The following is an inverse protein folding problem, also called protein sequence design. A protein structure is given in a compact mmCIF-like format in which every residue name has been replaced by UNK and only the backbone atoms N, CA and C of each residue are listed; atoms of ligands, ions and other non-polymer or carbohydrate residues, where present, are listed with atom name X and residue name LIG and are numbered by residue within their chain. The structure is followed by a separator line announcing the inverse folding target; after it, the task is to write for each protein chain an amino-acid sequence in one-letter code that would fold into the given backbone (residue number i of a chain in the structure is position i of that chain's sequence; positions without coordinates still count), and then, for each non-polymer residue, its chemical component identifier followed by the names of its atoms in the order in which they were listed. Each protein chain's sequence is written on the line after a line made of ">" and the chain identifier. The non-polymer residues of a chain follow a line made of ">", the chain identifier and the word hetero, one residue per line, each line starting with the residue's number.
data_IF_511149707179
#
_entry.id   IF_511149707179
#
_cell.length_a   1.000
_cell.length_b   1.000
_cell.length_c   1.000
_cell.angle_alpha   90.00
_cell.angle_beta   90.00
_cell.angle_gamma   90.00
#
_symmetry.space_group_name_H-M   'P 1'
#
loop_
_entity.id
_entity.type
_entity.pdbx_description
1 polymer ?
#
# COMPACT_ATOMS: atom_id res chain seq x y z
N UNK A 1 -13.58 -21.05 -20.69
CA UNK A 1 -13.85 -21.20 -19.12
C UNK A 1 -14.88 -19.98 -19.10
N UNK A 2 -16.20 -20.83 -18.05
CA UNK A 2 -16.90 -19.64 -17.89
C UNK A 2 -16.84 -18.61 -16.53
N UNK A 3 -17.06 -17.39 -16.95
CA UNK A 3 -16.74 -16.58 -16.07
C UNK A 3 -17.89 -17.16 -14.89
N UNK A 4 -18.87 -17.55 -14.88
CA UNK A 4 -19.53 -17.86 -13.80
C UNK A 4 -19.29 -18.93 -12.89
N UNK A 5 -18.11 -19.56 -13.47
CA UNK A 5 -17.24 -20.64 -12.69
C UNK A 5 -16.40 -20.23 -11.35
N UNK A 6 -15.50 -18.70 -12.29
CA UNK A 6 -14.79 -17.89 -11.18
C UNK A 6 -15.22 -17.37 -10.45
N UNK A 7 -16.57 -16.54 -10.76
CA UNK A 7 -17.46 -15.88 -9.36
C UNK A 7 -17.91 -17.04 -8.72
N UNK A 8 -18.78 -18.20 -8.94
CA UNK A 8 -18.97 -19.30 -8.01
C UNK A 8 -17.54 -19.41 -7.39
N UNK A 9 -16.79 -19.63 -7.47
CA UNK A 9 -15.45 -20.11 -6.46
C UNK A 9 -14.95 -18.89 -5.74
N UNK A 10 -15.42 -17.55 -6.14
CA UNK A 10 -14.98 -16.35 -5.03
C UNK A 10 -16.44 -16.14 -3.77
N UNK A 11 -17.21 -16.95 -4.43
CA UNK A 11 -18.74 -16.55 -3.61
C UNK A 11 -19.16 -17.94 -2.61
N UNK A 12 -17.93 -18.85 -2.81
CA UNK A 12 -18.61 -20.23 -1.67
C UNK A 12 -17.70 -19.43 -0.28
N UNK A 13 -18.56 -19.48 0.31
CA UNK A 13 -18.53 -19.00 1.89
C UNK A 13 -17.53 -19.80 2.82
N UNK A 14 -17.03 -21.40 2.15
CA UNK A 14 -16.02 -22.01 2.96
C UNK A 14 -14.84 -21.09 3.12
N UNK A 15 -14.37 -20.32 2.01
CA UNK A 15 -13.19 -19.56 2.10
C UNK A 15 -13.10 -18.25 3.29
N UNK A 16 -14.31 -18.00 3.54
CA UNK A 16 -14.40 -16.88 4.25
C UNK A 16 -15.31 -17.63 5.88
N UNK A 17 -15.41 -19.04 5.99
CA UNK A 17 -16.46 -19.22 6.85
C UNK A 17 -15.33 -20.36 8.02
N UNK A 18 -13.86 -20.24 7.83
CA UNK A 18 -13.19 -20.71 9.25
C UNK A 18 -13.19 -19.56 9.90
N UNK A 19 -14.30 -19.56 10.79
CA UNK A 19 -14.21 -17.96 12.12
C UNK A 19 -12.61 -18.31 12.89
N UNK A 20 -11.48 -17.77 12.02
CA UNK A 20 -10.66 -17.55 13.13
C UNK A 20 -11.14 -15.66 13.37
N UNK A 21 -11.26 -15.26 14.69
CA UNK A 21 -11.08 -13.78 14.96
C UNK A 21 -10.02 -13.30 14.25
N UNK A 22 -10.42 -11.93 14.73
CA UNK A 22 -9.34 -11.18 13.93
C UNK A 22 -7.99 -10.79 14.45
N UNK A 23 -8.39 -11.47 15.93
CA UNK A 23 -7.31 -11.61 17.00
C UNK A 23 -6.36 -12.89 16.51
N UNK A 24 -6.98 -14.20 16.15
CA UNK A 24 -6.14 -15.21 15.64
C UNK A 24 -5.78 -15.24 14.52
N UNK A 25 -6.09 -14.00 13.50
CA UNK A 25 -5.42 -13.83 12.43
C UNK A 25 -4.01 -13.39 12.59
N UNK A 26 -4.00 -12.35 13.51
CA UNK A 26 -2.89 -11.45 14.04
C UNK A 26 -2.24 -12.73 14.75
N UNK A 27 -2.77 -13.68 15.88
CA UNK A 27 -1.95 -14.71 16.33
C UNK A 27 -1.19 -15.41 15.38
N UNK A 28 -2.02 -15.76 14.43
CA UNK A 28 -1.32 -17.07 12.99
C UNK A 28 0.34 -16.19 12.53
N UNK A 29 -0.45 -15.12 12.24
CA UNK A 29 0.86 -14.25 11.71
C UNK A 29 2.09 -14.49 12.55
N UNK A 30 2.17 -14.38 13.98
CA UNK A 30 2.75 -14.24 14.87
C UNK A 30 3.47 -15.49 15.09
N UNK A 31 2.34 -16.91 15.13
CA UNK A 31 2.82 -18.30 15.28
C UNK A 31 3.26 -18.84 14.10
N UNK A 32 3.11 -18.35 13.03
CA UNK A 32 3.43 -18.95 11.06
C UNK A 32 5.32 -18.43 11.15
N UNK A 33 5.45 -16.85 11.57
CA UNK A 33 6.74 -16.81 11.41
C UNK A 33 7.87 -17.50 12.20
N UNK A 34 7.35 -18.33 13.66
CA UNK A 34 8.00 -19.23 14.37
C UNK A 34 8.05 -20.17 13.49
N UNK A 35 7.93 -20.74 12.84
CA UNK A 35 6.98 -22.23 12.09
C UNK A 35 7.54 -22.42 10.57
N UNK A 36 7.85 -21.32 9.98
CA UNK A 36 8.09 -21.26 8.57
C UNK A 36 10.00 -21.18 8.45
N UNK A 37 10.08 -22.21 9.56
CA UNK A 37 12.19 -22.11 9.94
C UNK A 37 12.22 -23.87 8.71
N UNK A 38 11.80 -24.45 8.09
CA UNK A 38 11.75 -25.82 7.86
C UNK A 38 11.38 -26.48 6.55
N UNK A 39 12.15 -26.39 5.47
CA UNK A 39 11.78 -27.20 4.28
C UNK A 39 11.25 -27.31 3.07
N UNK A 40 10.68 -27.13 1.87
CA UNK A 40 11.93 -27.96 0.94
C UNK A 40 11.49 -28.06 -0.97
N UNK A 41 12.57 -27.34 -1.29
CA UNK A 41 12.82 -28.63 -2.36
C UNK A 41 11.91 -28.31 -3.45
N UNK A 42 12.28 -28.05 -5.02
CA UNK A 42 11.54 -27.64 -5.83
C UNK A 42 11.08 -28.77 -7.09
N UNK A 43 9.80 -29.13 -7.47
CA UNK A 43 8.77 -30.09 -8.41
C UNK A 43 8.36 -29.41 -9.09
N UNK A 44 9.34 -28.92 -10.60
CA UNK A 44 8.27 -28.55 -11.94
C UNK A 44 7.85 -30.12 -12.57
N UNK A 45 6.73 -30.21 -13.20
CA UNK A 45 6.19 -30.37 -14.29
C UNK A 45 4.53 -30.10 -14.65
N UNK A 46 4.29 -29.56 -16.04
CA UNK A 46 3.04 -29.96 -16.44
C UNK A 46 2.41 -28.53 -17.45
N UNK A 47 2.96 -28.73 -18.63
CA UNK A 47 2.14 -27.82 -19.67
C UNK A 47 1.01 -28.42 -19.81
N UNK A 48 -0.02 -27.30 -20.45
CA UNK A 48 -0.51 -27.36 -21.35
C UNK A 48 -1.32 -26.15 -21.66
N UNK A 49 -2.13 -25.12 -22.01
CA UNK A 49 -1.97 -24.93 -24.06
C UNK A 49 -1.89 -23.73 -24.50
N UNK A 50 -1.44 -23.51 -25.90
CA UNK A 50 -0.97 -22.70 -26.85
C UNK A 50 -2.36 -21.65 -26.69
N UNK A 51 -2.14 -20.15 -26.62
CA UNK A 51 -2.14 -19.27 -28.16
C UNK A 51 -1.35 -18.27 -28.01
N UNK A 52 -0.71 -17.67 -29.38
CA UNK A 52 0.46 -17.26 -29.79
C UNK A 52 0.62 -15.94 -28.78
N UNK A 53 1.44 -15.69 -28.08
CA UNK A 53 2.48 -14.52 -28.12
C UNK A 53 3.78 -14.71 -28.22
N UNK A 54 5.09 -14.00 -28.82
CA UNK A 54 6.14 -13.91 -29.85
C UNK A 54 7.10 -14.72 -28.52
N UNK A 55 8.15 -15.40 -29.18
CA UNK A 55 9.40 -16.21 -28.55
C UNK A 55 10.29 -15.44 -27.80
N UNK A 56 10.21 -15.31 -26.40
CA UNK A 56 11.18 -14.97 -25.44
C UNK A 56 12.10 -15.88 -25.38
N UNK A 57 13.45 -16.25 -25.01
CA UNK A 57 13.74 -17.76 -24.95
C UNK A 57 13.91 -17.42 -23.47
N UNK A 58 13.10 -18.69 -22.84
CA UNK A 58 13.23 -19.17 -21.51
C UNK A 58 14.68 -19.06 -21.04
N UNK A 59 15.37 -18.46 -20.16
CA UNK A 59 16.50 -18.62 -19.18
C UNK A 59 16.32 -18.78 -18.14
N UNK A 60 16.57 -20.01 -17.27
CA UNK A 60 16.66 -20.19 -16.22
C UNK A 60 17.32 -18.98 -15.24
N UNK A 61 17.04 -18.04 -15.54
CA UNK A 61 17.99 -16.75 -14.75
C UNK A 61 16.70 -16.03 -14.01
N UNK A 62 15.33 -16.67 -13.59
CA UNK A 62 14.50 -16.31 -13.15
C UNK A 62 14.53 -15.92 -12.02
N UNK A 63 14.76 -16.93 -10.78
CA UNK A 63 15.46 -17.27 -9.50
C UNK A 63 15.71 -15.48 -8.56
N UNK A 64 16.93 -15.11 -9.21
CA UNK A 64 17.62 -14.52 -8.79
C UNK A 64 17.25 -12.97 -8.99
N UNK A 65 16.81 -12.48 -10.38
CA UNK A 65 15.91 -11.24 -9.75
C UNK A 65 14.72 -10.83 -9.28
N UNK A 66 13.74 -12.14 -9.28
CA UNK A 66 12.35 -11.59 -8.40
C UNK A 66 12.97 -11.70 -7.16
N UNK A 67 14.27 -12.41 -6.59
CA UNK A 67 14.08 -12.22 -5.21
C UNK A 67 14.30 -10.52 -4.99
N UNK A 68 15.05 -9.67 -6.05
CA UNK A 68 15.62 -8.27 -5.84
C UNK A 68 14.22 -7.62 -5.93
N UNK A 69 13.46 -7.78 -6.85
CA UNK A 69 12.22 -7.31 -6.52
C UNK A 69 11.09 -7.50 -5.34
N UNK A 70 11.11 -8.58 -5.10
CA UNK A 70 10.45 -8.93 -4.04
C UNK A 70 10.73 -7.75 -2.81
N UNK A 71 11.99 -8.40 -2.82
CA UNK A 71 12.88 -7.85 -1.08
C UNK A 71 12.95 -6.75 -1.11
N UNK A 72 13.45 -5.84 -2.75
CA UNK A 72 12.93 -3.90 -2.73
C UNK A 72 11.66 -3.64 -2.66
N UNK A 73 10.57 -4.02 -3.05
CA UNK A 73 9.00 -3.73 -3.16
C UNK A 73 9.01 -4.05 -1.68
N UNK A 74 9.31 -4.41 -0.58
CA UNK A 74 9.67 -5.21 0.86
C UNK A 74 9.97 -3.83 1.48
N UNK A 75 11.12 -3.40 1.29
CA UNK A 75 12.02 -2.06 1.59
C UNK A 75 11.78 -0.79 1.40
N UNK A 76 10.73 -0.75 -0.06
CA UNK A 76 10.07 0.49 -0.05
C UNK A 76 9.21 0.56 0.71
N UNK A 77 8.17 -0.44 0.79
CA UNK A 77 7.49 -0.61 1.95
C UNK A 77 7.33 -0.22 3.19
N UNK A 78 8.34 -1.04 3.53
CA UNK A 78 9.00 -0.23 5.19
C UNK A 78 9.56 0.97 5.12
N UNK A 79 10.18 1.52 4.21
CA UNK A 79 10.24 2.96 4.61
C UNK A 79 9.02 3.69 4.10
N UNK A 80 7.75 3.62 3.42
CA UNK A 80 6.55 4.46 3.79
C UNK A 80 6.07 3.97 4.98
N UNK A 81 6.41 2.77 5.75
CA UNK A 81 5.48 2.96 6.73
C UNK A 81 6.24 3.42 8.18
N UNK A 82 7.27 3.53 7.98
CA UNK A 82 8.55 4.21 8.92
C UNK A 82 8.00 5.89 9.44
N UNK A 83 7.71 6.33 7.43
CA UNK A 83 7.57 7.88 7.26
C UNK A 83 6.35 7.77 8.15
N UNK A 84 5.32 6.76 7.98
CA UNK A 84 4.00 7.45 8.56
C UNK A 84 3.91 6.90 9.86
N UNK A 85 4.40 5.86 10.34
CA UNK A 85 4.44 5.71 11.99
C UNK A 85 5.10 6.76 12.83
N UNK A 86 6.30 7.23 12.07
CA UNK A 86 6.87 8.38 12.90
C UNK A 86 6.22 9.65 12.84
N UNK A 87 5.40 9.75 11.96
CA UNK A 87 4.39 11.23 11.63
C UNK A 87 3.49 11.16 12.78
N UNK A 88 2.42 9.70 12.83
CA UNK A 88 1.68 9.42 13.71
C UNK A 88 1.98 9.76 14.93
N UNK A 89 2.99 9.55 15.76
CA UNK A 89 3.44 9.34 16.41
C UNK A 89 4.11 10.89 17.62
N UNK A 90 5.07 11.31 15.97
CA UNK A 90 5.11 12.86 16.62
C UNK A 90 3.41 13.59 16.87
N UNK A 91 2.52 13.53 15.79
CA UNK A 91 1.17 14.26 15.64
C UNK A 91 0.33 13.72 17.25
N UNK A 92 0.64 12.69 17.69
CA UNK A 92 -0.09 12.24 18.69
C UNK A 92 0.66 13.07 19.81
N UNK A 93 2.06 13.01 19.68
CA UNK A 93 2.26 13.86 21.36
C UNK A 93 2.51 15.34 21.46
N UNK A 94 2.19 15.73 20.55
CA UNK A 94 2.24 17.36 19.80
C UNK A 94 0.72 17.84 20.66
N UNK A 95 1.16 18.50 21.99
CA UNK A 95 0.33 19.36 22.72
C UNK A 95 -0.76 20.19 22.08
N UNK A 96 -2.21 19.54 21.75
CA UNK A 96 -3.08 20.47 21.15
C UNK A 96 -3.28 20.06 19.59
N UNK A 97 -2.82 20.08 19.60
CA UNK A 97 -2.79 19.85 18.08
C UNK A 97 -3.75 18.80 17.31
N UNK A 98 -4.09 17.53 17.54
CA UNK A 98 -4.72 16.91 17.81
C UNK A 98 -6.37 16.84 18.30
N UNK A 99 -7.48 17.23 17.78
CA UNK A 99 -8.53 17.75 18.40
C UNK A 99 -9.12 16.06 18.97
N UNK A 100 -9.55 16.35 20.11
CA UNK A 100 -10.17 15.29 21.11
C UNK A 100 -11.20 14.05 20.01
N UNK A 101 -12.03 14.92 19.57
CA UNK A 101 -12.77 14.02 18.75
C UNK A 101 -12.44 13.58 17.24
N UNK A 102 -10.87 13.49 17.06
CA UNK A 102 -10.61 13.05 15.87
C UNK A 102 -9.40 12.49 16.25
N UNK A 103 -8.67 12.59 17.82
CA UNK A 103 -7.91 11.86 18.37
C UNK A 103 -7.68 10.25 18.34
N UNK A 104 -8.60 9.89 18.35
CA UNK A 104 -9.04 8.25 18.62
C UNK A 104 -8.50 7.64 16.96
N UNK A 105 -8.95 8.37 16.32
CA UNK A 105 -8.86 7.84 14.62
C UNK A 105 -7.05 7.71 14.64
N UNK A 106 -6.31 8.82 14.83
CA UNK A 106 -5.10 9.15 14.10
C UNK A 106 -4.42 7.76 15.43
N UNK A 107 -4.87 7.65 16.66
CA UNK A 107 -4.07 6.57 17.81
C UNK A 107 -4.04 5.18 16.68
N UNK A 108 -5.64 4.90 16.40
CA UNK A 108 -5.44 3.62 15.56
C UNK A 108 -4.83 3.62 14.31
N UNK A 109 -4.65 4.38 13.65
CA UNK A 109 -3.69 4.71 12.73
C UNK A 109 -2.43 4.25 13.09
N UNK A 110 -1.89 5.01 13.65
CA UNK A 110 -0.61 4.77 14.52
C UNK A 110 -0.46 3.15 14.87
N UNK A 111 -1.25 2.71 15.49
CA UNK A 111 -1.12 1.05 15.63
C UNK A 111 -1.32 0.23 14.91
N UNK A 112 -1.91 0.60 14.03
CA UNK A 112 -1.86 -0.48 12.22
C UNK A 112 -0.21 -0.13 11.75
N UNK A 113 -0.17 1.29 11.69
CA UNK A 113 1.41 1.65 10.98
C UNK A 113 2.69 1.26 12.09
N UNK A 114 2.41 1.10 13.28
CA UNK A 114 3.48 -0.02 13.97
C UNK A 114 3.51 -1.48 13.87
N UNK A 115 2.17 -1.83 13.45
CA UNK A 115 2.06 -3.30 13.22
C UNK A 115 2.54 -3.56 11.74
N UNK A 116 2.44 -3.10 10.84
CA UNK A 116 2.88 -2.90 9.58
C UNK A 116 4.50 -2.63 9.62
N UNK A 117 4.94 -2.17 10.26
CA UNK A 117 6.75 -1.78 10.61
C UNK A 117 7.03 -3.00 10.82
N UNK A 118 6.54 -3.69 11.95
CA UNK A 118 6.62 -4.78 12.61
C UNK A 118 6.81 -6.07 11.67
N UNK A 119 5.53 -5.90 11.01
CA UNK A 119 5.37 -7.43 9.75
C UNK A 119 6.42 -7.19 8.78
N UNK A 120 6.97 -6.18 8.28
CA UNK A 120 7.77 -5.97 7.34
C UNK A 120 9.35 -6.47 7.45
N UNK A 121 9.67 -5.81 8.95
CA UNK A 121 10.85 -6.17 9.37
C UNK A 121 11.09 -7.71 9.70
N UNK A 122 9.93 -8.29 9.90
CA UNK A 122 9.84 -9.93 10.00
C UNK A 122 10.15 -10.72 8.72
N UNK A 123 9.31 -9.96 8.20
CA UNK A 123 9.17 -10.78 6.62
C UNK A 123 10.14 -10.39 5.70
N UNK A 124 10.94 -9.42 5.47
CA UNK A 124 12.19 -9.40 5.63
C UNK A 124 13.41 -10.75 5.49
N UNK A 125 13.44 -10.12 7.12
CA UNK A 125 14.07 -11.16 7.66
C UNK A 125 14.15 -12.58 7.56
N UNK A 126 13.05 -12.78 7.14
CA UNK A 126 12.44 -14.13 6.97
C UNK A 126 12.80 -14.74 5.42
N UNK A 127 13.22 -14.01 4.68
CA UNK A 127 13.16 -13.75 3.47
C UNK A 127 14.94 -14.14 3.50
N UNK A 128 15.77 -13.69 4.77
CA UNK A 128 17.54 -13.46 4.28
C UNK A 128 17.75 -11.70 4.07
N UNK A 129 16.63 -11.02 4.02
CA UNK A 129 17.25 -9.93 3.88
C UNK A 129 17.22 -9.14 5.00
N UNK A 130 18.47 -8.54 5.22
CA UNK A 130 18.35 -7.41 6.52
C UNK A 130 17.12 -6.29 6.05
N UNK A 131 16.57 -6.12 7.39
CA UNK A 131 15.16 -4.40 6.95
C UNK A 131 16.23 -3.47 7.13
N UNK A 132 15.74 -2.65 6.13
CA UNK A 132 16.61 -1.21 6.20
C UNK A 132 16.41 -0.05 7.52
N UNK A 133 17.09 0.40 7.86
CA UNK A 133 17.46 1.30 9.01
C UNK A 133 16.00 2.57 8.76
N UNK A 134 15.06 2.61 9.72
CA UNK A 134 14.21 4.07 9.72
C UNK A 134 15.69 5.53 9.89
N UNK A 135 14.78 6.01 8.70
CA UNK A 135 15.81 7.05 8.18
C UNK A 135 15.12 8.40 9.46
N UNK A 136 15.75 9.56 9.10
CA UNK A 136 15.31 10.54 9.93
C UNK A 136 14.98 11.31 9.12
N UNK A 137 13.87 12.25 9.34
CA UNK A 137 12.74 12.52 8.87
C UNK A 137 12.45 13.95 9.31
N UNK A 138 12.00 14.79 7.80
CA UNK A 138 11.73 16.23 8.09
C UNK A 138 10.07 16.51 7.49
N UNK A 139 9.30 16.47 8.76
CA UNK A 139 8.26 16.71 7.82
C UNK A 139 7.52 18.25 7.99
N UNK A 140 8.84 19.16 7.92
CA UNK A 140 8.24 20.84 6.99
C UNK A 140 8.99 20.68 5.50
N UNK A 141 9.49 19.38 5.02
CA UNK A 141 9.92 19.43 3.69
C UNK A 141 10.33 20.58 3.58
N UNK A 142 11.79 20.86 4.35
CA UNK A 142 12.29 21.97 3.98
C UNK A 142 12.02 23.72 4.54
N UNK A 143 10.48 23.23 5.20
CA UNK A 143 9.76 24.50 5.04
C UNK A 143 8.64 24.69 4.50
N UNK A 144 8.21 24.21 3.94
CA UNK A 144 7.00 23.84 3.25
C UNK A 144 5.65 23.58 3.78
N UNK A 145 5.97 22.83 5.12
CA UNK A 145 4.61 22.54 5.76
C UNK A 145 4.93 23.02 7.58
N UNK A 146 4.12 23.15 7.91
CA UNK A 146 4.26 23.11 9.64
C UNK A 146 2.85 22.18 10.45
N UNK A 147 3.08 20.92 10.06
CA UNK A 147 1.97 20.03 10.53
C UNK A 147 1.67 19.73 12.06
N UNK A 148 3.01 20.25 12.90
CA UNK A 148 3.06 19.66 14.57
C UNK A 148 2.47 21.17 14.83
N UNK A 149 2.47 22.17 14.27
CA UNK A 149 1.59 23.51 15.07
C UNK A 149 0.42 23.79 14.61
N UNK A 150 -0.09 23.16 13.06
CA UNK A 150 -0.91 23.88 12.26
C UNK A 150 -2.26 21.88 12.07
N UNK A 151 -2.95 22.08 12.57
CA UNK A 151 -3.96 20.68 12.81
C UNK A 151 -4.47 20.39 11.10
N UNK A 152 -4.70 21.59 10.24
CA UNK A 152 -4.87 21.50 8.21
C UNK A 152 -3.77 21.35 8.18
N UNK A 153 -2.34 21.57 8.39
CA UNK A 153 -1.39 21.00 7.35
C UNK A 153 -0.90 19.48 8.26
N UNK A 154 -1.61 19.40 9.51
CA UNK A 154 -1.51 17.67 9.97
C UNK A 154 -2.42 17.03 8.89
N UNK A 155 -3.34 17.72 8.70
CA UNK A 155 -4.46 16.24 7.67
C UNK A 155 -3.88 16.23 6.95
N UNK A 156 -3.48 17.83 6.07
CA UNK A 156 -2.69 17.65 4.73
C UNK A 156 -1.84 16.49 4.33
N UNK A 157 -0.55 16.72 4.89
CA UNK A 157 0.61 15.64 5.13
C UNK A 157 -0.27 14.39 5.50
N UNK A 158 -0.96 14.00 6.07
CA UNK A 158 -1.59 12.85 6.51
C UNK A 158 -2.27 12.24 5.50
N UNK A 159 -2.97 12.91 4.79
CA UNK A 159 -3.87 12.50 3.33
C UNK A 159 -2.50 12.13 2.52
N UNK A 160 -1.44 12.71 2.04
CA UNK A 160 -0.70 13.05 0.79
C UNK A 160 0.16 11.64 1.36
N UNK A 161 0.37 11.34 2.56
CA UNK A 161 1.38 10.12 3.29
C UNK A 161 0.32 8.71 2.87
N UNK A 162 -0.71 8.49 3.25
CA UNK A 162 -2.29 7.42 3.31
C UNK A 162 -2.17 7.24 1.83
N UNK A 163 -2.65 8.09 0.74
CA UNK A 163 -2.63 8.61 -0.38
C UNK A 163 -1.20 7.58 -0.97
N UNK A 164 0.09 7.90 -1.14
CA UNK A 164 1.27 7.27 -1.55
C UNK A 164 1.35 6.31 -0.84
N UNK A 165 0.94 5.60 -0.04
CA UNK A 165 1.11 4.41 0.37
C UNK A 165 0.26 3.53 -0.62
N UNK A 166 -1.06 3.68 -0.29
CA UNK A 166 -1.76 2.77 -1.13
C UNK A 166 -1.52 2.67 -1.99
N UNK A 167 -1.52 3.86 -3.25
CA UNK A 167 -0.57 3.74 -4.41
C UNK A 167 0.80 2.78 -4.40
N UNK A 168 0.93 3.28 -3.64
CA UNK A 168 2.62 2.49 -3.90
C UNK A 168 2.61 1.16 -3.44
N UNK A 169 1.74 0.55 -2.54
CA UNK A 169 1.31 -1.05 -2.47
C UNK A 169 1.01 -1.55 -3.27
N UNK A 170 -0.17 -0.70 -4.20
CA UNK A 170 -0.72 -1.09 -5.35
C UNK A 170 0.12 -1.31 -6.48
N UNK A 171 0.93 -0.05 -6.58
CA UNK A 171 2.32 0.09 -7.73
C UNK A 171 3.15 -1.64 -7.80
N UNK A 172 3.44 -1.96 -6.56
CA UNK A 172 4.30 -3.35 -5.88
C UNK A 172 3.89 -4.47 -5.98
N UNK A 173 2.53 -4.42 -6.58
CA UNK A 173 1.93 -5.66 -6.26
C UNK A 173 2.91 -6.59 -7.40
N UNK A 174 3.08 -6.14 -8.13
CA UNK A 174 3.46 -7.34 -9.36
C UNK A 174 4.98 -7.75 -8.83
N UNK A 175 5.64 -6.82 -7.87
CA UNK A 175 6.84 -7.09 -7.82
C UNK A 175 6.77 -8.04 -6.92
N UNK A 176 5.79 -8.21 -5.75
CA UNK A 176 5.58 -9.11 -4.62
C UNK A 176 4.84 -10.74 -5.27
N UNK A 177 4.40 -10.55 -6.48
CA UNK A 177 3.31 -11.46 -6.78
C UNK A 177 3.97 -12.83 -6.72
N UNK A 178 4.90 -13.35 -6.53
CA UNK A 178 5.73 -14.58 -7.30
C UNK A 178 5.44 -15.73 -5.58
N UNK A 179 5.56 -14.39 -4.26
CA UNK A 179 5.72 -15.20 -3.17
C UNK A 179 3.85 -14.51 -2.66
N UNK A 180 2.82 -15.72 -2.68
CA UNK A 180 1.71 -15.46 -2.59
C UNK A 180 1.16 -15.10 -1.20
N UNK A 181 2.21 -15.77 -0.30
CA UNK A 181 1.58 -15.53 1.57
C UNK A 181 2.00 -13.62 1.27
N UNK A 182 3.27 -13.38 0.74
CA UNK A 182 3.61 -11.79 0.78
C UNK A 182 2.73 -10.75 0.00
N UNK A 183 2.32 -11.21 -0.90
CA UNK A 183 1.19 -10.98 -2.17
C UNK A 183 -0.38 -10.76 -0.97
N UNK A 184 -0.52 -11.56 -0.63
CA UNK A 184 -1.67 -11.74 0.20
C UNK A 184 -1.25 -10.83 1.21
N UNK A 185 -1.18 -10.87 1.81
CA UNK A 185 -0.34 -9.64 3.27
C UNK A 185 -0.29 -8.53 2.56
N UNK A 186 0.26 -7.68 1.17
CA UNK A 186 0.53 -6.82 0.84
C UNK A 186 -0.85 -5.97 0.44
N UNK A 187 -1.57 -6.87 -0.03
CA UNK A 187 -3.27 -6.51 -0.22
C UNK A 187 -3.73 -6.11 0.93
N UNK A 188 -4.04 -7.27 1.84
CA UNK A 188 -4.02 -6.73 3.33
C UNK A 188 -3.94 -5.35 3.41
N UNK A 189 -2.86 -5.00 3.47
CA UNK A 189 -1.72 -3.98 4.06
C UNK A 189 -2.72 -2.65 3.10
N UNK A 190 -2.58 -2.88 1.86
CA UNK A 190 -3.18 -1.80 0.68
C UNK A 190 -4.77 -1.72 1.09
N UNK A 191 -5.50 -2.69 1.43
CA UNK A 191 -7.11 -2.51 2.09
C UNK A 191 -7.17 -1.32 3.37
N UNK A 192 -6.26 -1.59 4.22
CA UNK A 192 -6.31 -0.82 5.44
C UNK A 192 -5.77 0.33 5.21
N UNK A 193 -5.01 0.74 4.59
CA UNK A 193 -4.19 1.86 3.90
C UNK A 193 -5.27 2.57 3.54
N UNK A 194 -6.50 1.93 2.07
CA UNK A 194 -7.23 2.68 1.55
C UNK A 194 -8.22 2.90 2.55
N UNK A 195 -8.59 2.76 3.42
CA UNK A 195 -9.27 2.91 4.93
C UNK A 195 -8.99 4.34 5.81
N UNK A 196 -7.41 4.25 5.64
CA UNK A 196 -6.94 5.30 6.15
C UNK A 196 -7.10 6.50 5.24
N UNK A 197 -6.54 6.27 4.24
CA UNK A 197 -6.93 7.84 3.28
C UNK A 197 -8.21 8.20 3.49
N UNK A 198 -9.39 7.05 2.53
CA UNK A 198 -10.70 8.02 2.73
C UNK A 198 -11.09 8.38 4.25
N UNK A 199 -11.15 7.78 5.22
CA UNK A 199 -10.87 8.52 6.64
C UNK A 199 -10.11 9.92 6.79
N UNK A 200 -9.36 9.91 5.98
CA UNK A 200 -8.38 11.35 6.47
C UNK A 200 -8.95 12.29 5.46
N UNK A 201 -9.50 11.93 4.02
CA UNK A 201 -9.84 12.80 3.01
C UNK A 201 -11.19 12.82 3.51
N UNK A 202 -12.08 12.10 4.10
CA UNK A 202 -13.33 12.51 4.60
C UNK A 202 -13.02 13.64 6.19
N UNK A 203 -12.21 13.45 6.88
CA UNK A 203 -11.75 14.47 7.91
C UNK A 203 -11.70 16.03 7.58
N UNK A 204 -11.17 15.95 5.90
CA UNK A 204 -10.57 17.18 5.50
C UNK A 204 -12.37 17.46 5.09
N UNK A 205 -13.60 17.45 4.76
CA UNK A 205 -14.28 17.14 4.31
C UNK A 205 -14.79 17.51 2.75
N UNK A 206 -13.85 16.49 2.23
CA UNK A 206 -13.41 15.00 0.41
C UNK A 206 -14.41 14.18 0.84
N UNK A 207 -14.76 13.88 -0.68
CA UNK A 207 -14.82 12.65 -1.13
C UNK A 207 -13.58 11.53 -0.71
N UNK A 208 -14.44 10.00 -0.10
CA UNK A 208 -13.43 9.32 0.40
C UNK A 208 -12.78 8.71 -0.87
N UNK A 209 -12.46 9.57 -1.66
CA UNK A 209 -12.14 8.96 -3.04
C UNK A 209 -11.20 9.71 -3.90
N UNK A 210 -10.30 10.07 -5.12
CA UNK A 210 -9.89 11.12 -5.61
C UNK A 210 -10.81 11.07 -6.98
N UNK A 211 -10.60 12.22 -7.87
CA UNK A 211 -11.44 12.25 -8.76
C UNK A 211 -10.64 13.06 -9.68
N UNK A 212 -10.32 13.08 -10.88
CA UNK A 212 -9.56 14.08 -11.75
C UNK A 212 -8.03 14.66 -11.15
N UNK A 213 -7.44 13.33 -10.55
CA UNK A 213 -6.03 14.11 -10.12
C UNK A 213 -6.27 14.87 -8.98
N UNK A 214 -7.52 15.38 -8.19
CA UNK A 214 -7.76 16.21 -7.24
C UNK A 214 -7.79 15.59 -5.86
N UNK A 215 -6.97 16.23 -4.88
CA UNK A 215 -6.36 15.76 -3.54
C UNK A 215 -7.46 16.89 -2.54
N UNK A 216 -8.13 17.83 -3.39
CA UNK A 216 -8.85 18.20 -2.23
C UNK A 216 -7.92 19.31 -1.63
N UNK A 217 -8.12 20.14 -2.39
CA UNK A 217 -7.05 21.98 -1.68
C UNK A 217 -5.97 21.47 -1.34
N UNK A 218 -5.25 20.71 -2.12
CA UNK A 218 -3.78 19.73 -1.39
C UNK A 218 -2.85 21.25 -2.00
N UNK A 219 -1.45 21.81 -1.73
CA UNK A 219 -1.11 22.71 -1.86
C UNK A 219 0.08 21.52 -3.02
N UNK A 220 0.80 22.67 -4.11
CA UNK A 220 1.14 22.31 -5.05
C UNK A 220 2.27 20.85 -4.69
N UNK A 221 2.94 21.18 -3.38
CA UNK A 221 3.90 20.61 -3.23
C UNK A 221 3.24 18.53 -3.44
N UNK A 222 2.36 18.69 -2.54
CA UNK A 222 1.79 17.11 -3.22
C UNK A 222 1.05 16.52 -4.23
N UNK A 223 1.49 17.81 -5.58
CA UNK A 223 0.78 16.94 -6.97
C UNK A 223 1.42 15.89 -7.44
N UNK A 224 2.82 15.51 -7.04
CA UNK A 224 3.03 14.18 -7.45
C UNK A 224 2.29 13.16 -6.70
N UNK A 225 1.67 13.36 -5.85
CA UNK A 225 0.73 12.18 -4.79
C UNK A 225 -0.61 11.61 -5.65
N UNK A 226 -1.03 12.59 -6.74
CA UNK A 226 -1.89 12.76 -7.60
C UNK A 226 -1.89 12.27 -8.88
N UNK A 227 -0.80 12.67 -9.17
CA UNK A 227 -0.03 12.20 -10.78
C UNK A 227 -0.79 10.96 -11.16
N UNK A 228 -1.75 11.28 -12.51
CA UNK A 228 -2.07 9.83 -13.20
C UNK A 228 -3.17 9.14 -12.82
N UNK A 229 -4.04 10.14 -11.30
CA UNK A 229 -5.25 9.83 -10.80
C UNK A 229 -6.62 10.63 -11.68
N UNK A 230 -6.20 10.99 -13.25
CA UNK A 230 -7.09 11.49 -13.43
C UNK A 230 -7.07 10.46 -15.17
N UNK A 231 -6.57 9.67 -14.84
CA UNK A 231 -6.64 8.58 -15.87
C UNK A 231 -8.49 7.97 -15.87
N UNK A 232 -8.91 8.02 -16.96
CA UNK A 232 -10.12 7.39 -17.53
C UNK A 232 -10.17 6.65 -19.05
N UNK A 233 -9.30 5.87 -19.22
CA UNK A 233 -9.32 4.73 -19.75
C UNK A 233 -8.05 3.48 -19.19
N UNK A 234 -9.06 2.47 -18.61
CA UNK A 234 -8.77 1.27 -18.11
C UNK A 234 -8.59 0.14 -18.72
N UNK A 235 -7.45 -0.25 -18.99
CA UNK A 235 -7.03 -1.53 -20.07
C UNK A 235 -7.93 -1.18 -21.35
N UNK A 236 -7.67 -0.14 -22.00
CA UNK A 236 -9.19 0.15 -23.13
C UNK A 236 -10.33 0.56 -23.18
N UNK A 237 -10.60 0.83 -21.66
CA UNK A 237 -12.34 0.64 -21.27
C UNK A 237 -12.09 2.24 -20.57
N UNK A 238 -13.11 3.21 -21.81
CA UNK A 238 -12.81 4.68 -21.21
C UNK A 238 -14.14 4.51 -20.30
N UNK A 239 -14.29 5.29 -19.17
CA UNK A 239 -15.11 4.81 -18.49
C UNK A 239 -15.75 6.11 -17.63
N UNK A 240 -14.87 7.04 -18.59
CA UNK A 240 -15.60 8.64 -18.87
C UNK A 240 -16.83 8.50 -19.71
N UNK A 241 -16.93 7.93 -20.51
CA UNK A 241 -18.26 7.44 -21.64
C UNK A 241 -19.49 7.12 -20.91
N UNK A 242 -19.03 6.70 -19.54
CA UNK A 242 -20.84 5.93 -19.09
C UNK A 242 -20.89 6.96 -17.74
N UNK A 243 -19.49 7.29 -17.08
CA UNK A 243 -19.91 7.71 -15.90
C UNK A 243 -19.73 9.64 -15.62
N UNK A 244 -19.43 10.02 -17.08
CA UNK A 244 -18.40 10.98 -17.18
C UNK A 244 -17.24 11.28 -16.41
N UNK A 245 -16.14 12.11 -16.25
CA UNK A 245 -15.16 11.89 -16.24
C UNK A 245 -14.41 11.94 -14.84
N UNK A 246 -15.00 12.92 -13.80
CA UNK A 246 -14.46 12.78 -12.46
C UNK A 246 -15.26 11.07 -11.88
N UNK A 247 -16.47 10.71 -12.02
CA UNK A 247 -17.05 9.16 -11.68
C UNK A 247 -15.92 8.57 -12.21
N UNK A 248 -15.45 8.65 -13.70
CA UNK A 248 -14.88 7.40 -14.75
C UNK A 248 -13.53 7.72 -14.24
N UNK A 249 -12.88 8.38 -13.53
CA UNK A 249 -11.46 8.34 -13.05
C UNK A 249 -11.59 8.08 -11.49
N UNK A 250 -12.27 8.03 -10.77
CA UNK A 250 -12.72 7.42 -9.34
C UNK A 250 -12.77 6.08 -9.46
N UNK A 251 -13.21 5.63 -10.61
CA UNK A 251 -13.53 4.13 -10.71
C UNK A 251 -12.32 3.50 -10.02
N UNK A 252 -11.34 3.79 -10.58
CA UNK A 252 -9.94 2.71 -10.13
C UNK A 252 -9.15 3.58 -9.46
N UNK A 253 -8.68 3.18 -8.27
CA UNK A 253 -7.37 4.16 -7.47
C UNK A 253 -5.63 3.37 -8.47
N UNK A 254 -4.99 4.49 -8.82
CA UNK A 254 -4.31 4.32 -9.56
C UNK A 254 -2.66 4.27 -9.17
N UNK A 255 -2.11 3.93 -9.53
CA UNK A 255 -0.61 3.53 -8.96
C UNK A 255 0.10 4.38 -9.21
N UNK A 256 1.01 4.42 -7.89
CA UNK A 256 2.52 5.03 -8.00
C UNK A 256 3.64 4.03 -8.24
N UNK A 257 4.43 4.32 -9.21
CA UNK A 257 5.42 3.22 -9.65
C UNK A 257 6.56 3.54 -8.61
N UNK A 258 7.55 2.25 -8.28
CA UNK A 258 8.83 2.29 -7.24
C UNK A 258 9.01 3.70 -7.09
N UNK A 259 9.74 4.05 -7.90
CA UNK A 259 10.31 5.68 -8.69
C UNK A 259 9.48 6.63 -7.64
N UNK A 260 8.30 6.48 -8.60
CA UNK A 260 7.46 7.70 -8.03
C UNK A 260 7.08 7.89 -5.98
N UNK A 261 6.98 6.81 -5.74
CA UNK A 261 7.07 6.85 -4.32
C UNK A 261 8.17 7.10 -3.01
N UNK A 262 9.14 6.75 -3.56
CA UNK A 262 10.54 7.26 -3.53
C UNK A 262 10.41 8.63 -3.30
N UNK A 263 10.63 9.19 -5.04
CA UNK A 263 10.68 10.81 -5.06
C UNK A 263 10.03 11.04 -3.77
N UNK A 264 8.64 11.34 -3.46
CA UNK A 264 7.89 11.75 -2.91
C UNK A 264 8.49 11.55 -1.39
N UNK A 265 8.67 10.34 -1.07
CA UNK A 265 9.10 9.93 0.50
C UNK A 265 10.76 10.70 0.41
N UNK A 266 11.26 10.75 -0.29
CA UNK A 266 12.75 11.47 -0.13
C UNK A 266 12.61 12.84 0.21
N UNK A 267 11.54 14.03 -0.09
CA UNK A 267 11.25 15.14 0.19
C UNK A 267 11.20 15.17 2.18
N UNK A 268 10.96 14.11 2.78
CA UNK A 268 10.46 14.51 3.58
C UNK A 268 12.07 13.49 4.68
N UNK A 269 13.00 12.77 4.09
CA UNK A 269 14.30 12.30 4.40
C UNK A 269 15.38 13.21 4.71
N UNK A 270 16.23 13.06 5.55
CA UNK A 270 17.19 13.71 5.61
C UNK A 270 18.58 13.29 6.65
#
# INVERSE_FOLDING_TARGET
>A
MNILKLLDMLSDDKFFTAGSSRSEAITNIYTFGKKAAIAAVPLGLGSMMTTKAETVKQSSMAVSMAQNDLTDALQLALVLEYLENEYYNIGLSAPGLIPAKDRTVFMQISKHESAHVSFLKNTLTSLGTTPGNKPTFDFTAKGKFSPFTDYSQFLILAQAFEDTGVRAYKGQAGNVMSNKTVLQAALQIHSVEARHASQVRRMRANKGWIELADGGNMPAATNPVYAGEDNTNQAGYNTSTTFGAAAGSASYDEILTGDDAKAIASLFIV
#
